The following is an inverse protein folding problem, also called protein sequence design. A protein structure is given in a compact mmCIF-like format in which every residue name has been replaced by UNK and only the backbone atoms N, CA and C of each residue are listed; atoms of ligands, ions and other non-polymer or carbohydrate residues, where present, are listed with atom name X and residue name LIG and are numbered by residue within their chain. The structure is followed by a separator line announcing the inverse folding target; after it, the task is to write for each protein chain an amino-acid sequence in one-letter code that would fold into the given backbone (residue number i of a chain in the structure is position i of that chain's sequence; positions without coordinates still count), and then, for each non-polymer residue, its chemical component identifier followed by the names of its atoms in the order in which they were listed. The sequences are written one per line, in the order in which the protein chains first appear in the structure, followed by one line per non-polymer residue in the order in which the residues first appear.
data_IF_009714626751
#
_entry.id   IF_009714626751
#
_cell.length_a   1.000
_cell.length_b   1.000
_cell.length_c   1.000
_cell.angle_alpha   90.00
_cell.angle_beta   90.00
_cell.angle_gamma   90.00
#
_symmetry.space_group_name_H-M   'P 1'
#
loop_
_entity.id
_entity.type
_entity.pdbx_description
1 polymer ?
#
# COMPACT_ATOMS: atom_id res chain seq x y z
N UNK A 1 58.62 32.58 2.49
CA UNK A 1 59.36 32.44 1.23
C UNK A 1 59.75 31.70 1.50
N UNK A 2 59.17 30.07 1.12
CA UNK A 2 59.65 28.87 1.07
C UNK A 2 58.64 27.88 0.41
N UNK A 3 59.12 27.07 -0.40
CA UNK A 3 58.68 26.51 -1.77
C UNK A 3 58.19 24.93 -1.26
N UNK A 4 57.32 25.07 -2.40
CA UNK A 4 55.68 23.84 -2.70
C UNK A 4 56.69 22.37 -2.55
N UNK A 5 55.73 21.39 -1.72
CA UNK A 5 56.21 20.06 -2.54
C UNK A 5 54.51 19.21 -2.08
N UNK A 6 54.63 18.90 -3.34
CA UNK A 6 53.17 18.69 -3.67
C UNK A 6 53.27 16.76 -4.42
N UNK A 7 52.42 15.82 -3.06
CA UNK A 7 52.19 14.56 -3.74
C UNK A 7 51.10 14.30 -3.68
N UNK A 8 50.75 13.94 -5.24
CA UNK A 8 49.55 13.62 -5.51
C UNK A 8 49.56 12.01 -5.64
N UNK A 9 48.54 10.80 -4.93
CA UNK A 9 48.82 9.41 -5.15
C UNK A 9 47.94 8.92 -5.77
N UNK A 10 48.28 9.01 -7.33
CA UNK A 10 47.18 7.98 -8.14
C UNK A 10 47.19 6.26 -7.68
N UNK A 11 46.11 6.42 -6.76
CA UNK A 11 45.86 4.83 -7.17
C UNK A 11 45.04 4.31 -8.18
N UNK A 12 45.94 3.64 -9.28
CA UNK A 12 45.49 3.02 -10.01
C UNK A 12 45.38 1.24 -9.84
N UNK A 13 43.55 1.35 -9.78
CA UNK A 13 43.13 0.11 -9.53
C UNK A 13 43.16 -0.73 -11.30
N UNK A 14 43.90 -1.82 -11.41
CA UNK A 14 44.07 -2.84 -12.65
C UNK A 14 42.94 -3.20 -12.84
N UNK A 15 42.11 -3.59 -13.83
CA UNK A 15 40.90 -4.52 -14.03
C UNK A 15 41.32 -5.84 -14.59
N UNK A 16 41.41 -6.84 -13.77
CA UNK A 16 41.42 -8.46 -14.34
C UNK A 16 40.38 -9.39 -13.41
N UNK A 17 39.32 -9.46 -13.99
CA UNK A 17 39.13 -10.85 -14.31
C UNK A 17 37.29 -10.79 -14.34
N UNK A 18 37.10 -11.23 -14.97
CA UNK A 18 35.44 -11.37 -15.84
C UNK A 18 35.26 -13.18 -16.27
N UNK A 19 34.86 -13.49 -14.75
CA UNK A 19 34.66 -15.58 -15.24
C UNK A 19 33.07 -15.45 -15.39
N UNK A 20 32.56 -15.54 -16.39
CA UNK A 20 31.19 -16.28 -16.36
C UNK A 20 30.58 -17.18 -15.56
N UNK A 21 29.43 -17.08 -14.89
CA UNK A 21 28.47 -18.02 -14.51
C UNK A 21 27.13 -17.18 -15.18
N UNK A 22 27.09 -17.18 -16.28
CA UNK A 22 25.46 -17.35 -16.85
C UNK A 22 25.27 -19.12 -17.43
N UNK A 23 23.91 -19.50 -16.45
CA UNK A 23 23.04 -20.70 -17.30
C UNK A 23 23.18 -21.40 -15.84
N UNK A 24 21.90 -21.50 -15.98
CA UNK A 24 20.96 -22.85 -14.58
C UNK A 24 20.48 -22.01 -13.71
N UNK A 25 19.79 -21.38 -13.70
CA UNK A 25 18.45 -21.17 -13.06
C UNK A 25 17.16 -20.64 -14.13
N UNK A 26 16.46 -21.53 -14.94
CA UNK A 26 15.53 -21.53 -15.58
C UNK A 26 15.01 -23.07 -16.28
N UNK A 27 14.36 -23.65 -15.19
CA UNK A 27 13.86 -24.74 -15.45
C UNK A 27 12.88 -25.12 -14.30
N UNK A 28 11.51 -25.28 -14.11
CA UNK A 28 10.74 -25.84 -13.33
C UNK A 28 10.07 -24.55 -12.51
N UNK A 29 9.07 -24.06 -12.85
CA UNK A 29 7.78 -23.56 -12.81
C UNK A 29 6.63 -22.85 -13.53
N UNK A 30 6.84 -23.85 -14.70
CA UNK A 30 5.22 -24.22 -15.65
C UNK A 30 4.45 -24.99 -15.47
N UNK A 31 4.25 -26.05 -14.68
CA UNK A 31 3.46 -26.87 -14.47
C UNK A 31 2.36 -27.16 -13.84
N UNK A 32 1.96 -26.25 -12.37
CA UNK A 32 1.19 -26.25 -11.43
C UNK A 32 0.76 -25.01 -10.95
N UNK A 33 -0.05 -24.58 -12.12
CA UNK A 33 -1.18 -23.23 -12.28
C UNK A 33 -2.47 -23.34 -12.81
N UNK A 34 -2.97 -25.40 -13.66
CA UNK A 34 -4.16 -25.36 -14.46
C UNK A 34 -4.98 -26.09 -13.67
N UNK A 35 -4.68 -26.09 -11.99
CA UNK A 35 -5.65 -26.89 -11.44
C UNK A 35 -6.78 -26.02 -10.58
N UNK A 36 -6.69 -24.86 -10.22
CA UNK A 36 -7.56 -23.87 -9.56
C UNK A 36 -9.00 -22.76 -10.63
N UNK A 37 -9.29 -23.87 -11.31
CA UNK A 37 -10.28 -22.82 -12.41
C UNK A 37 -11.74 -23.63 -13.01
N UNK A 38 -12.04 -24.42 -12.18
CA UNK A 38 -13.45 -25.12 -12.54
C UNK A 38 -14.59 -25.42 -11.20
N UNK A 39 -14.55 -24.24 -10.41
CA UNK A 39 -16.16 -24.34 -9.27
C UNK A 39 -16.39 -22.67 -8.70
N UNK A 40 -17.14 -22.05 -9.78
CA UNK A 40 -18.10 -21.16 -9.49
C UNK A 40 -18.77 -20.19 -10.66
N UNK A 41 -19.72 -21.02 -11.50
CA UNK A 41 -20.54 -21.07 -12.54
C UNK A 41 -21.76 -21.60 -12.76
N UNK A 42 -22.34 -21.65 -11.53
CA UNK A 42 -24.18 -22.13 -11.93
C UNK A 42 -24.52 -21.11 -10.53
N UNK A 43 -26.18 -20.68 -10.79
CA UNK A 43 -27.29 -20.72 -10.36
C UNK A 43 -27.39 -19.30 -9.67
N UNK A 44 -28.04 -18.25 -10.59
CA UNK A 44 -28.53 -17.47 -10.67
C UNK A 44 -29.88 -17.26 -11.93
N UNK A 45 -31.06 -17.12 -11.30
CA UNK A 45 -32.20 -16.97 -12.25
C UNK A 45 -33.31 -17.68 -12.00
N UNK A 46 -34.17 -18.20 -10.92
CA UNK A 46 -35.93 -18.09 -11.50
C UNK A 46 -36.67 -17.39 -10.34
N UNK A 47 -37.88 -16.65 -10.71
CA UNK A 47 -38.91 -16.19 -10.34
C UNK A 47 -39.03 -15.06 -9.49
N UNK A 48 -38.98 -13.87 -10.13
CA UNK A 48 -40.10 -12.72 -9.27
C UNK A 48 -41.91 -13.44 -9.65
N UNK A 49 -42.60 -12.56 -9.00
CA UNK A 49 -43.89 -12.56 -9.05
C UNK A 49 -45.08 -13.33 -8.19
N UNK A 50 -45.57 -12.86 -7.09
CA UNK A 50 -46.76 -12.40 -7.41
C UNK A 50 -47.11 -12.34 -5.63
N UNK A 51 -47.82 -11.31 -5.08
CA UNK A 51 -48.41 -11.09 -3.88
C UNK A 51 -50.05 -10.96 -4.03
N UNK A 52 -51.12 -10.83 -3.62
CA UNK A 52 -50.81 -10.57 -2.05
C UNK A 52 -52.72 -11.42 -1.15
N UNK A 53 -52.19 -10.96 0.05
CA UNK A 53 -53.66 -10.66 0.62
C UNK A 53 -53.20 -10.55 2.14
N UNK A 54 -53.20 -9.08 2.73
CA UNK A 54 -54.37 -8.92 3.93
C UNK A 54 -54.05 -10.05 4.91
N UNK A 55 -53.85 -8.95 6.24
CA UNK A 55 -54.21 -9.53 7.59
C UNK A 55 -54.32 -7.97 8.40
N UNK A 56 -55.17 -7.66 9.05
CA UNK A 56 -55.50 -6.61 10.29
C UNK A 56 -54.77 -6.08 11.36
N UNK A 57 -55.09 -4.62 11.27
CA UNK A 57 -55.21 -3.79 12.86
C UNK A 57 -53.79 -4.18 13.66
N UNK A 58 -53.34 -3.38 14.04
CA UNK A 58 -53.28 -2.86 15.83
C UNK A 58 -53.10 -1.63 15.77
N UNK A 59 -54.11 -0.73 16.18
CA UNK A 59 -54.25 0.08 16.70
C UNK A 59 -53.76 0.64 18.15
N UNK A 60 -52.55 0.86 17.93
CA UNK A 60 -51.87 1.55 19.33
C UNK A 60 -51.52 3.27 18.72
N UNK A 61 -52.71 3.63 19.58
CA UNK A 61 -52.76 5.33 19.36
C UNK A 61 -51.65 5.21 20.94
N UNK A 62 -50.22 6.16 20.79
CA UNK A 62 -49.19 6.55 21.77
C UNK A 62 -49.47 7.60 21.36
N UNK A 63 -49.85 8.07 22.24
CA UNK A 63 -50.23 9.68 22.20
C UNK A 63 -49.10 10.58 22.02
N UNK A 64 -49.56 11.82 20.66
CA UNK A 64 -48.40 12.74 20.28
C UNK A 64 -48.31 13.27 21.10
N UNK A 65 -47.59 13.37 22.62
CA UNK A 65 -46.51 14.16 23.04
C UNK A 65 -45.56 14.82 21.97
N UNK A 66 -45.75 16.40 22.41
CA UNK A 66 -45.08 17.37 21.44
C UNK A 66 -44.01 17.30 21.80
N UNK A 67 -43.06 16.64 21.98
CA UNK A 67 -41.79 16.95 22.40
C UNK A 67 -40.67 17.39 21.29
N UNK A 68 -40.86 18.51 22.02
CA UNK A 68 -40.23 19.73 21.07
C UNK A 68 -38.23 19.25 20.97
N UNK A 69 -37.97 18.39 20.06
CA UNK A 69 -36.39 17.96 19.94
C UNK A 69 -36.02 19.46 19.29
N UNK A 70 -34.97 19.33 20.55
CA UNK A 70 -33.98 20.56 20.40
C UNK A 70 -33.33 20.25 18.96
N UNK A 71 -32.93 21.61 17.84
CA UNK A 71 -32.76 21.46 16.78
C UNK A 71 -31.29 20.87 16.80
N UNK A 72 -31.21 18.79 16.12
CA UNK A 72 -29.79 18.77 16.82
C UNK A 72 -28.93 19.53 15.55
N UNK A 73 -27.81 20.50 15.85
CA UNK A 73 -26.63 21.03 15.17
C UNK A 73 -26.28 19.96 14.05
N UNK A 74 -26.12 19.94 13.41
CA UNK A 74 -25.87 19.12 12.01
C UNK A 74 -24.20 19.52 11.12
N UNK A 75 -23.60 19.03 11.23
CA UNK A 75 -22.09 19.91 10.06
C UNK A 75 -21.91 18.91 8.89
N UNK A 76 -22.40 19.79 7.78
CA UNK A 76 -22.35 18.94 6.26
C UNK A 76 -20.59 19.93 5.73
N UNK A 77 -20.15 18.87 5.10
CA UNK A 77 -19.32 19.23 4.47
C UNK A 77 -19.84 19.59 2.49
N UNK A 78 -19.47 20.50 2.07
CA UNK A 78 -20.43 21.53 0.80
C UNK A 78 -19.02 21.73 -0.14
N UNK A 79 -18.11 21.27 0.06
CA UNK A 79 -16.57 21.82 -0.77
C UNK A 79 -15.95 20.79 -0.51
N UNK A 80 -15.02 19.99 -1.53
CA UNK A 80 -13.88 18.89 -1.90
C UNK A 80 -13.00 19.79 -2.94
N UNK A 81 -11.51 20.31 -2.04
CA UNK A 81 -11.04 20.59 -2.85
C UNK A 81 -9.89 19.28 -3.10
N UNK A 82 -9.47 19.00 -4.49
CA UNK A 82 -8.57 17.94 -5.03
C UNK A 82 -7.46 18.49 -5.37
N UNK A 83 -6.09 17.86 -4.61
CA UNK A 83 -4.83 18.21 -5.78
C UNK A 83 -4.35 16.90 -6.05
N UNK A 84 -4.14 17.16 -7.73
CA UNK A 84 -3.60 15.82 -8.19
C UNK A 84 -2.22 16.07 -8.31
N UNK A 85 -1.25 15.40 -7.60
CA UNK A 85 0.38 15.32 -7.92
C UNK A 85 0.57 13.86 -9.20
N UNK A 86 1.28 14.54 -9.88
CA UNK A 86 2.19 12.91 -10.46
C UNK A 86 2.85 12.07 -9.82
N UNK A 87 2.87 11.02 -10.52
CA UNK A 87 3.58 9.51 -10.07
C UNK A 87 5.03 10.03 -9.96
N UNK A 88 5.95 9.89 -8.76
CA UNK A 88 7.07 9.97 -8.47
C UNK A 88 7.85 8.94 -7.75
N UNK A 89 9.13 8.66 -7.91
CA UNK A 89 9.69 8.40 -6.29
C UNK A 89 9.57 9.02 -5.24
N UNK A 90 9.50 8.61 -4.56
CA UNK A 90 9.40 9.17 -3.15
C UNK A 90 7.95 9.04 -2.11
N UNK A 91 7.70 8.31 -1.17
CA UNK A 91 6.24 8.36 -0.37
C UNK A 91 7.11 7.78 0.82
N UNK A 92 6.35 7.70 1.63
CA UNK A 92 6.52 7.29 3.53
C UNK A 92 6.45 5.85 3.58
N UNK A 93 6.16 5.24 2.11
CA UNK A 93 5.72 3.66 2.28
C UNK A 93 6.66 3.02 1.44
N UNK A 94 7.15 2.37 2.14
CA UNK A 94 8.31 1.10 1.57
C UNK A 94 7.06 -0.15 1.86
N UNK A 95 7.44 -0.46 0.55
CA UNK A 95 6.30 -1.55 0.61
C UNK A 95 6.72 -2.95 1.09
N UNK A 96 5.62 -3.81 1.54
CA UNK A 96 6.20 -4.99 2.39
C UNK A 96 6.65 -6.51 1.33
N UNK A 97 6.10 -6.01 0.05
CA UNK A 97 7.05 -6.87 -1.22
C UNK A 97 7.93 -6.06 -1.69
N UNK A 98 8.50 -7.02 -2.54
CA UNK A 98 9.77 -6.52 -3.77
C UNK A 98 9.25 -5.24 -4.40
N UNK A 99 10.34 -4.90 -4.82
CA UNK A 99 9.95 -3.11 -5.91
C UNK A 99 10.46 -2.06 -5.53
N UNK A 100 10.44 -1.09 -6.26
CA UNK A 100 10.53 0.65 -6.33
C UNK A 100 9.51 1.01 -5.69
N UNK A 101 9.72 1.74 -4.45
CA UNK A 101 8.43 2.17 -3.77
C UNK A 101 7.66 3.54 -4.96
N UNK A 102 6.88 3.55 -4.60
CA UNK A 102 6.09 4.88 -5.51
C UNK A 102 5.03 5.41 -4.70
N UNK A 103 5.17 6.71 -5.04
CA UNK A 103 4.54 8.10 -4.19
C UNK A 103 4.50 9.11 -5.05
N UNK A 104 4.45 10.21 -4.66
CA UNK A 104 3.80 11.38 -5.32
C UNK A 104 4.64 12.49 -5.41
N UNK A 105 5.03 13.40 -6.06
CA UNK A 105 5.56 14.42 -6.52
C UNK A 105 5.52 15.25 -5.12
N UNK A 106 6.47 16.16 -5.16
CA UNK A 106 6.13 17.13 -4.24
C UNK A 106 5.70 18.45 -4.01
N UNK A 107 4.96 18.52 -5.72
CA UNK A 107 3.73 19.48 -6.22
C UNK A 107 2.88 19.33 -6.96
N UNK A 108 1.81 19.67 -6.83
CA UNK A 108 0.68 19.30 -7.53
C UNK A 108 0.62 20.10 -9.10
N UNK A 109 0.00 18.78 -10.18
CA UNK A 109 -0.37 19.94 -11.44
C UNK A 109 -1.88 20.36 -11.73
N UNK A 110 -2.74 19.68 -10.89
CA UNK A 110 -4.19 20.29 -11.09
C UNK A 110 -4.57 20.63 -9.63
N UNK A 111 -5.12 21.46 -9.79
CA UNK A 111 -6.42 21.29 -8.21
C UNK A 111 -8.00 21.66 -8.83
N UNK A 112 -8.82 21.05 -8.35
CA UNK A 112 -10.08 20.69 -8.70
C UNK A 112 -11.17 20.89 -7.04
N UNK A 113 -11.73 21.30 -7.53
CA UNK A 113 -12.91 22.06 -6.54
C UNK A 113 -14.53 21.47 -6.79
N UNK A 114 -14.87 20.67 -6.27
CA UNK A 114 -16.23 19.81 -6.40
C UNK A 114 -17.23 20.51 -5.36
N UNK A 115 -18.21 20.82 -5.34
CA UNK A 115 -19.54 21.10 -4.82
C UNK A 115 -19.93 19.68 -4.61
N UNK A 116 -19.79 19.18 -2.86
CA UNK A 116 -20.36 18.16 -2.27
C UNK A 116 -22.11 17.72 -1.91
N UNK A 117 -22.71 19.44 -1.69
CA UNK A 117 -24.30 19.90 -1.51
C UNK A 117 -25.02 18.68 -1.88
N UNK A 118 -24.75 18.09 -2.95
CA UNK A 118 -25.82 17.18 -4.06
C UNK A 118 -25.08 15.78 -3.78
N UNK A 119 -23.99 15.58 -3.11
CA UNK A 119 -23.35 14.24 -3.24
C UNK A 119 -24.18 13.42 -2.69
N UNK A 120 -24.53 12.30 -3.55
CA UNK A 120 -25.39 11.06 -2.97
C UNK A 120 -24.74 9.62 -2.33
N UNK A 121 -23.49 9.98 -2.91
CA UNK A 121 -22.76 8.56 -2.97
C UNK A 121 -21.28 8.89 -2.20
N UNK A 122 -20.82 8.06 -1.53
CA UNK A 122 -19.66 7.24 -0.98
C UNK A 122 -19.89 5.95 -1.47
N UNK A 123 -19.13 5.98 -2.43
CA UNK A 123 -18.72 4.78 -3.43
C UNK A 123 -17.18 4.44 -2.14
N UNK A 124 -17.66 3.40 -1.37
CA UNK A 124 -16.43 2.72 -0.83
C UNK A 124 -15.23 1.86 -2.11
N UNK A 125 -14.53 2.54 -2.89
CA UNK A 125 -13.49 1.99 -3.41
C UNK A 125 -12.82 1.01 -2.41
N UNK A 126 -11.99 0.22 -3.17
CA UNK A 126 -10.85 -0.80 -2.90
C UNK A 126 -9.75 -0.04 -2.99
N UNK A 127 -8.68 -0.13 -2.47
CA UNK A 127 -7.24 0.62 -2.83
C UNK A 127 -6.80 -0.47 -3.20
N UNK A 128 -6.28 -0.78 -4.54
CA UNK A 128 -5.25 -1.79 -4.76
C UNK A 128 -4.07 -1.38 -4.42
N UNK A 129 -3.30 -2.96 -4.27
CA UNK A 129 -2.32 -3.09 -4.54
C UNK A 129 -1.18 -3.21 -5.01
N UNK A 130 -0.37 -2.31 -5.69
CA UNK A 130 0.50 -2.39 -6.98
C UNK A 130 1.30 -3.83 -6.97
N UNK A 131 1.74 -4.74 -8.35
CA UNK A 131 2.56 -4.88 -7.98
C UNK A 131 4.14 -4.61 -8.43
N UNK A 132 5.06 -5.77 -8.13
CA UNK A 132 6.36 -5.12 -8.60
C UNK A 132 6.10 -4.57 -10.00
N UNK A 133 6.10 -5.13 -10.92
CA UNK A 133 6.07 -4.80 -12.56
C UNK A 133 4.99 -3.84 -12.60
N UNK A 134 3.68 -3.35 -11.88
CA UNK A 134 3.16 -1.99 -12.06
C UNK A 134 3.92 -0.76 -11.76
N UNK A 135 4.80 -0.97 -10.68
CA UNK A 135 5.59 -0.03 -10.12
C UNK A 135 6.57 0.16 -10.52
N UNK A 136 7.42 -0.64 -11.02
CA UNK A 136 8.51 -0.39 -12.53
C UNK A 136 7.89 0.36 -13.49
N UNK A 137 6.39 -0.18 -14.19
CA UNK A 137 6.09 0.42 -14.90
C UNK A 137 5.57 1.77 -15.01
N UNK A 138 4.92 1.93 -13.63
CA UNK A 138 4.93 3.04 -13.08
C UNK A 138 6.32 4.37 -13.07
N UNK A 139 6.78 3.81 -12.66
CA UNK A 139 8.26 4.75 -13.00
C UNK A 139 8.51 4.66 -14.29
N UNK A 140 8.84 4.05 -14.69
CA UNK A 140 9.18 4.27 -16.35
C UNK A 140 8.66 5.36 -17.42
N UNK A 141 7.06 5.00 -16.82
CA UNK A 141 5.57 6.22 -17.72
C UNK A 141 6.49 7.58 -16.93
N UNK A 142 6.93 7.38 -16.06
CA UNK A 142 7.36 8.97 -15.31
C UNK A 142 8.53 9.30 -15.77
N UNK A 143 9.30 9.13 -16.42
CA UNK A 143 10.65 9.49 -17.00
C UNK A 143 11.96 8.62 -16.30
N UNK A 144 11.60 7.95 -14.79
CA UNK A 144 12.74 7.28 -14.68
C UNK A 144 13.53 6.42 -14.98
N UNK A 145 14.52 6.44 -15.32
CA UNK A 145 15.93 5.74 -15.77
C UNK A 145 15.55 3.90 -15.30
N UNK A 146 16.02 3.02 -15.60
CA UNK A 146 16.25 1.52 -15.22
C UNK A 146 17.07 1.59 -14.25
N UNK A 147 18.25 2.32 -14.77
CA UNK A 147 19.09 2.14 -13.13
C UNK A 147 18.89 2.94 -12.06
N UNK A 148 17.94 4.07 -11.80
CA UNK A 148 17.86 5.00 -10.90
C UNK A 148 16.53 3.63 -10.42
N UNK A 149 15.88 3.10 -10.69
CA UNK A 149 14.50 2.46 -10.18
C UNK A 149 15.36 1.02 -9.82
N UNK A 150 16.58 0.76 -10.41
CA UNK A 150 17.08 -0.62 -10.06
C UNK A 150 17.39 0.20 -8.52
N UNK A 151 18.49 1.12 -7.98
CA UNK A 151 19.14 1.79 -6.94
C UNK A 151 17.40 1.76 -5.95
N UNK A 152 16.13 1.89 -6.38
CA UNK A 152 14.94 2.39 -5.78
C UNK A 152 15.06 1.07 -5.43
N UNK A 153 15.26 -0.50 -5.69
CA UNK A 153 15.23 -1.73 -5.31
C UNK A 153 15.72 -1.76 -4.06
N UNK A 154 17.20 -1.33 -4.32
CA UNK A 154 17.86 -1.69 -3.30
C UNK A 154 18.00 -1.19 -2.28
N UNK A 155 17.07 0.27 -2.42
CA UNK A 155 17.31 1.24 -0.94
C UNK A 155 15.96 0.53 -0.59
N UNK A 156 14.81 -0.04 -0.87
CA UNK A 156 13.53 -0.34 -0.57
C UNK A 156 13.77 -1.92 0.31
N UNK A 157 14.91 -2.77 -0.52
CA UNK A 157 15.13 -3.47 0.44
C UNK A 157 16.27 -3.44 1.42
N UNK A 158 17.37 -2.54 1.36
CA UNK A 158 17.81 -1.86 2.67
C UNK A 158 17.18 -1.74 3.97
N UNK A 159 15.99 -0.65 3.62
CA UNK A 159 15.17 -0.17 4.39
C UNK A 159 14.22 -2.06 5.04
N UNK A 160 14.10 -2.51 4.14
CA UNK A 160 13.03 -3.40 4.83
C UNK A 160 14.22 -4.61 5.78
N UNK A 161 15.21 -4.78 5.45
CA UNK A 161 16.28 -5.46 6.48
C UNK A 161 16.07 -5.04 7.71
N UNK A 162 16.44 -3.30 7.61
CA UNK A 162 16.91 -2.83 8.74
C UNK A 162 15.91 -2.49 9.46
N UNK A 163 14.25 -2.58 9.13
CA UNK A 163 13.15 -2.75 10.10
C UNK A 163 13.13 -3.90 10.52
N UNK A 164 13.14 -5.17 10.12
CA UNK A 164 13.50 -6.61 10.19
C UNK A 164 13.96 -6.49 11.67
N UNK A 165 15.35 -6.35 11.27
CA UNK A 165 16.36 -6.38 12.39
C UNK A 165 15.92 -5.85 13.61
N UNK A 166 15.27 -4.24 13.33
CA UNK A 166 14.57 -3.90 14.80
C UNK A 166 13.83 -4.11 15.65
N UNK A 167 12.62 -5.13 14.54
CA UNK A 167 11.50 -5.54 14.99
C UNK A 167 12.10 -6.94 15.68
N UNK A 168 12.64 -7.64 15.22
CA UNK A 168 13.41 -8.44 15.89
C UNK A 168 14.51 -8.53 17.26
N UNK A 169 14.67 -7.28 16.71
CA UNK A 169 15.75 -7.08 18.50
C UNK A 169 14.48 -6.40 19.25
N UNK A 170 13.41 -5.75 18.94
CA UNK A 170 12.78 -5.06 19.94
C UNK A 170 11.74 -6.84 20.49
N UNK A 171 11.53 -7.79 19.75
CA UNK A 171 10.50 -9.28 20.15
C UNK A 171 11.83 -9.97 21.21
N UNK A 172 13.03 -9.66 21.04
CA UNK A 172 13.67 -10.54 22.50
C UNK A 172 13.94 -8.90 23.33
N UNK A 173 13.80 -8.00 23.34
CA UNK A 173 13.21 -7.54 24.51
C UNK A 173 12.39 -7.83 24.97
N UNK A 174 11.01 -7.55 24.89
CA UNK A 174 9.73 -7.71 25.07
C UNK A 174 9.87 -9.57 25.74
N UNK A 175 10.31 -10.70 25.37
CA UNK A 175 10.58 -12.00 25.91
C UNK A 175 10.95 -12.02 26.83
N UNK A 176 12.32 -11.08 27.38
CA UNK A 176 13.58 -11.42 28.17
C UNK A 176 12.44 -10.68 29.26
N UNK A 177 11.62 -9.48 29.18
CA UNK A 177 11.09 -8.67 30.39
C UNK A 177 10.07 -9.96 30.53
N UNK A 178 9.57 -10.51 29.50
CA UNK A 178 8.54 -11.33 30.37
C UNK A 178 8.68 -12.98 30.98
N UNK A 179 9.90 -13.22 31.20
CA UNK A 179 10.38 -13.77 31.66
C UNK A 179 9.88 -14.18 32.80
N UNK A 180 9.41 -14.85 33.90
CA UNK A 180 9.31 -15.26 35.27
C UNK A 180 10.63 -15.02 35.96
N UNK A 181 10.65 -14.54 37.39
CA UNK A 181 11.74 -14.76 38.08
C UNK A 181 11.58 -16.04 38.39
N UNK A 182 13.25 -16.90 38.19
CA UNK A 182 12.57 -18.12 37.86
C UNK A 182 12.04 -19.01 39.60
N UNK A 183 11.49 -19.54 39.68
CA UNK A 183 10.82 -20.34 40.97
C UNK A 183 12.30 -21.28 41.20
N UNK A 184 13.05 -20.69 41.90
CA UNK A 184 14.20 -21.84 42.33
C UNK A 184 13.11 -22.78 43.32
N UNK A 185 13.51 -24.30 42.04
CA UNK A 185 12.91 -25.62 43.03
C UNK A 185 14.33 -25.86 44.13
N UNK A 186 14.16 -25.31 45.24
CA UNK A 186 14.33 -26.25 46.22
C UNK A 186 14.24 -27.99 46.72
#
# INVERSE_FOLDING_TARGET
MGKRQSDNVCLTQSPAKRISRAADFQRDNKAELQSKTLASEAELEHHLALSPKSNMGNMAEKSTSSISSKPTKSVAFTTATTYVFPVAYGGSAVPKLEGPPVGMASHHTETLTANLSNSTRCKRGRVCKLSHLDRVLKLQAAHYSVADIETFCEDAAAIRMSREGTMEFLRRETQQKQRPPGRLRM
#
